data_IF_986848074306
#
_entry.id   IF_986848074306
#
_cell.length_a   1.000
_cell.length_b   1.000
_cell.length_c   1.000
_cell.angle_alpha   90.00
_cell.angle_beta   90.00
_cell.angle_gamma   90.00
#
_symmetry.space_group_name_H-M   'P 1'
#
loop_
_entity.id
_entity.type
_entity.pdbx_description
1 polymer ?
#
# COMPACT_ATOMS: atom_id res chain seq x y z
N UNK A 1 21.73 2.15 -33.33
CA UNK A 1 21.28 1.12 -31.99
C UNK A 1 20.80 -0.27 -32.56
N UNK A 2 21.81 -0.51 -32.78
CA UNK A 2 21.45 -2.19 -33.58
C UNK A 2 22.64 -3.37 -32.72
N UNK A 3 23.22 -2.84 -31.75
CA UNK A 3 24.26 -4.18 -31.57
C UNK A 3 23.62 -4.88 -30.53
N UNK A 4 22.37 -5.07 -29.80
CA UNK A 4 21.59 -6.24 -28.84
C UNK A 4 20.77 -6.95 -29.97
N UNK A 5 19.96 -6.15 -30.29
CA UNK A 5 18.95 -6.87 -31.37
C UNK A 5 19.83 -7.68 -32.39
N UNK A 6 20.97 -7.94 -32.71
CA UNK A 6 21.66 -8.34 -33.41
C UNK A 6 22.11 -10.06 -32.73
N UNK A 7 21.94 -9.42 -31.19
CA UNK A 7 22.43 -10.83 -30.65
C UNK A 7 21.77 -11.97 -30.62
N UNK A 8 22.03 -13.33 -30.53
CA UNK A 8 21.32 -14.72 -30.65
C UNK A 8 19.93 -14.23 -29.62
N UNK A 9 18.85 -14.82 -29.17
CA UNK A 9 17.91 -15.22 -27.82
C UNK A 9 18.22 -15.22 -26.83
N UNK A 10 19.23 -16.37 -26.93
CA UNK A 10 19.60 -17.00 -25.92
C UNK A 10 21.06 -15.89 -24.88
N UNK A 11 21.64 -15.26 -25.83
CA UNK A 11 22.66 -14.06 -25.26
C UNK A 11 21.61 -12.95 -24.01
N UNK A 12 20.98 -12.27 -25.29
CA UNK A 12 19.88 -11.14 -24.60
C UNK A 12 19.01 -11.91 -23.24
N UNK A 13 18.39 -13.27 -23.41
CA UNK A 13 18.35 -13.82 -22.15
C UNK A 13 18.86 -13.72 -21.16
N UNK A 14 19.87 -14.14 -21.64
CA UNK A 14 21.19 -14.56 -20.34
C UNK A 14 22.00 -12.97 -19.81
N UNK A 15 21.94 -12.06 -20.71
CA UNK A 15 21.95 -10.56 -20.00
C UNK A 15 21.10 -10.33 -19.37
N UNK A 16 19.65 -10.28 -19.39
CA UNK A 16 18.74 -9.80 -19.10
C UNK A 16 18.67 -10.68 -17.76
N UNK A 17 19.20 -11.96 -17.08
CA UNK A 17 19.12 -12.28 -15.89
C UNK A 17 19.65 -11.35 -15.22
N UNK A 18 20.83 -10.53 -15.28
CA UNK A 18 21.24 -9.64 -14.70
C UNK A 18 21.31 -8.22 -14.15
N UNK A 19 20.09 -7.80 -15.52
CA UNK A 19 19.44 -7.06 -14.93
C UNK A 19 18.32 -6.69 -13.80
N UNK A 20 18.84 -5.56 -13.05
CA UNK A 20 17.38 -5.76 -11.90
C UNK A 20 15.94 -5.09 -12.81
N UNK A 21 14.74 -5.20 -11.94
CA UNK A 21 13.64 -5.34 -12.40
C UNK A 21 13.03 -3.75 -13.21
N UNK A 22 13.90 -2.87 -12.35
CA UNK A 22 14.26 -1.50 -12.48
C UNK A 22 14.41 -1.55 -13.65
N UNK A 23 15.84 -1.87 -14.26
CA UNK A 23 16.10 -1.79 -15.96
C UNK A 23 15.90 -2.64 -17.09
N UNK A 24 15.19 -3.81 -16.57
CA UNK A 24 14.09 -4.31 -17.41
C UNK A 24 12.82 -3.31 -17.39
N UNK A 25 12.16 -2.58 -16.95
CA UNK A 25 11.28 -1.42 -16.78
C UNK A 25 11.40 -0.50 -17.50
N UNK A 26 12.91 -0.31 -17.41
CA UNK A 26 13.82 0.94 -18.92
C UNK A 26 14.42 0.79 -19.86
N UNK A 27 14.31 -0.55 -19.84
CA UNK A 27 14.34 -1.41 -21.13
C UNK A 27 12.90 -1.60 -21.91
N UNK A 28 12.30 -1.93 -21.63
CA UNK A 28 10.83 -1.89 -21.85
C UNK A 28 9.94 -1.15 -22.48
N UNK A 29 10.72 0.74 -22.06
CA UNK A 29 10.60 1.84 -22.74
C UNK A 29 10.97 2.23 -23.54
N UNK A 30 12.49 1.92 -23.87
CA UNK A 30 13.49 2.37 -24.98
C UNK A 30 12.99 1.50 -26.33
N UNK A 31 13.41 0.15 -26.00
CA UNK A 31 12.79 -0.63 -27.32
C UNK A 31 11.63 -1.73 -27.41
N UNK A 32 10.96 -1.55 -28.33
CA UNK A 32 10.01 -2.08 -28.43
C UNK A 32 10.52 -3.57 -28.91
N UNK A 33 11.43 -3.93 -29.83
CA UNK A 33 12.06 -5.35 -30.12
C UNK A 33 12.27 -5.95 -28.98
N UNK A 34 12.06 -5.49 -27.68
CA UNK A 34 12.59 -6.58 -26.43
C UNK A 34 11.42 -6.28 -25.51
N UNK A 35 10.31 -5.52 -25.71
CA UNK A 35 9.34 -5.00 -24.81
C UNK A 35 8.09 -6.36 -24.35
N UNK A 36 8.06 -7.40 -25.11
CA UNK A 36 7.53 -8.17 -24.94
C UNK A 36 8.40 -9.77 -23.66
N UNK A 37 9.90 -9.21 -24.24
CA UNK A 37 10.33 -10.30 -23.36
C UNK A 37 11.05 -9.66 -22.60
N UNK A 38 10.53 -8.60 -21.96
CA UNK A 38 10.54 -7.66 -20.79
C UNK A 38 9.99 -8.02 -19.58
N UNK A 39 8.77 -7.48 -20.76
CA UNK A 39 7.84 -7.97 -19.59
C UNK A 39 7.46 -9.29 -19.49
N UNK A 40 8.05 -10.23 -19.75
CA UNK A 40 7.23 -11.47 -19.29
C UNK A 40 8.65 -11.80 -18.63
N UNK A 41 10.09 -11.08 -18.50
CA UNK A 41 11.16 -11.45 -17.40
C UNK A 41 10.27 -11.01 -16.42
N UNK A 42 9.95 -9.89 -16.03
CA UNK A 42 9.38 -9.20 -14.97
C UNK A 42 8.02 -9.83 -14.16
N UNK A 43 7.32 -10.05 -15.22
CA UNK A 43 6.20 -11.05 -14.65
C UNK A 43 6.81 -12.29 -14.22
N UNK A 44 7.49 -12.89 -14.63
CA UNK A 44 8.43 -14.24 -14.23
C UNK A 44 8.93 -14.01 -12.79
N UNK A 45 9.76 -12.78 -12.87
CA UNK A 45 10.47 -12.62 -11.25
C UNK A 45 9.37 -12.22 -10.93
N UNK A 46 8.63 -11.44 -10.41
CA UNK A 46 7.81 -11.02 -9.47
C UNK A 46 6.59 -12.50 -8.62
N UNK A 47 6.88 -13.46 -10.08
CA UNK A 47 6.12 -14.75 -9.93
C UNK A 47 7.36 -15.55 -8.80
N UNK A 48 8.60 -15.15 -9.53
CA UNK A 48 9.37 -16.24 -8.61
C UNK A 48 10.18 -16.01 -7.70
N UNK A 49 9.63 -14.79 -6.83
CA UNK A 49 10.50 -13.98 -5.44
C UNK A 49 11.44 -13.49 -5.38
N UNK A 50 12.03 -12.70 -6.41
CA UNK A 50 13.32 -11.35 -6.69
C UNK A 50 12.97 -10.02 -6.11
N UNK A 51 11.35 -10.11 -5.55
CA UNK A 51 10.92 -8.62 -5.09
C UNK A 51 10.33 -8.32 -3.45
N UNK A 52 10.66 -9.13 -2.59
CA UNK A 52 9.75 -9.47 -1.27
C UNK A 52 10.14 -8.71 -0.80
N UNK A 53 11.27 -7.43 -0.72
CA UNK A 53 11.60 -6.63 0.17
C UNK A 53 11.59 -5.19 -0.49
N UNK A 54 10.70 -4.89 -1.27
CA UNK A 54 10.69 -3.89 -1.89
C UNK A 54 9.99 -2.31 -1.55
N UNK A 55 8.91 -3.07 -0.63
CA UNK A 55 7.33 -1.48 -0.48
C UNK A 55 7.00 -2.21 1.00
N UNK A 56 6.99 -1.04 1.94
CA UNK A 56 6.31 -1.23 2.96
C UNK A 56 4.79 -0.11 2.75
N UNK A 57 3.67 -0.33 3.36
CA UNK A 57 3.06 0.56 3.50
C UNK A 57 3.02 1.19 4.85
N UNK A 58 2.73 2.11 5.54
CA UNK A 58 2.42 3.05 6.98
C UNK A 58 0.35 3.19 6.46
N UNK A 59 -0.06 3.21 7.57
CA UNK A 59 -1.31 2.68 7.96
C UNK A 59 -1.56 2.95 9.76
N UNK A 60 -2.08 4.54 9.69
CA UNK A 60 -2.28 4.89 10.76
C UNK A 60 -1.65 4.55 12.02
N UNK A 61 0.16 4.50 11.85
CA UNK A 61 0.97 4.22 12.69
C UNK A 61 1.52 2.46 12.88
N UNK A 62 1.03 1.47 12.12
CA UNK A 62 1.18 0.37 11.64
C UNK A 62 2.10 0.43 10.22
N UNK A 63 3.38 -0.19 10.47
CA UNK A 63 4.06 -0.78 8.87
C UNK A 63 4.06 -2.08 8.53
N UNK A 64 4.08 -2.10 7.11
CA UNK A 64 3.82 -3.55 6.92
C UNK A 64 4.42 -3.76 5.55
N UNK A 65 5.56 -4.80 5.73
CA UNK A 65 5.73 -5.23 4.54
C UNK A 65 4.62 -6.47 3.54
N UNK A 66 4.72 -5.58 2.10
CA UNK A 66 3.86 -6.24 0.89
C UNK A 66 4.40 -6.95 0.18
N UNK A 67 3.63 -8.05 0.00
CA UNK A 67 4.57 -9.07 -0.93
C UNK A 67 4.25 -9.00 -2.53
N UNK A 68 4.70 -8.84 -3.43
CA UNK A 68 4.40 -9.49 -4.72
C UNK A 68 3.43 -10.71 -5.16
N UNK A 69 2.39 -10.10 -5.55
CA UNK A 69 1.47 -11.28 -5.45
C UNK A 69 1.12 -11.66 -7.42
N UNK A 70 1.12 -10.56 -8.19
CA UNK A 70 1.12 -11.04 -9.90
C UNK A 70 1.58 -9.81 -10.44
N UNK A 71 1.83 -9.57 -11.82
CA UNK A 71 2.11 -8.55 -12.55
C UNK A 71 0.93 -8.76 -14.26
N UNK A 72 0.34 -7.56 -14.31
CA UNK A 72 -0.15 -7.19 -15.33
C UNK A 72 0.16 -6.53 -16.48
N UNK A 73 0.66 -7.52 -17.55
CA UNK A 73 0.97 -7.17 -18.86
C UNK A 73 0.78 -5.86 -19.62
N UNK A 74 -1.04 -5.82 -19.64
CA UNK A 74 -1.83 -4.88 -19.96
C UNK A 74 -1.64 -3.37 -19.30
N UNK A 75 -2.28 -3.53 -18.05
CA UNK A 75 -2.50 -2.30 -17.03
C UNK A 75 -0.86 -1.72 -17.12
N UNK A 76 -0.07 -3.24 -16.74
CA UNK A 76 1.71 -2.36 -16.54
C UNK A 76 1.32 -2.54 -15.30
N UNK A 77 0.54 -2.95 -14.56
CA UNK A 77 0.16 -2.81 -13.13
C UNK A 77 1.10 -4.29 -12.23
N UNK A 78 1.55 -3.99 -11.20
CA UNK A 78 2.20 -4.79 -10.32
C UNK A 78 1.06 -4.93 -9.05
N UNK A 79 0.76 -6.16 -8.54
CA UNK A 79 -0.16 -6.21 -7.28
C UNK A 79 0.54 -6.75 -6.30
N UNK A 80 0.56 -6.47 -4.91
CA UNK A 80 1.05 -6.89 -3.78
C UNK A 80 0.04 -6.93 -2.60
N UNK A 81 -0.09 -8.72 -2.14
CA UNK A 81 -0.72 -9.18 -1.31
C UNK A 81 -0.38 -8.53 -0.23
N UNK A 82 -1.53 -7.50 0.88
CA UNK A 82 -0.62 -6.64 2.44
C UNK A 82 -1.34 -7.46 3.31
N UNK A 83 -0.47 -8.65 3.80
CA UNK A 83 -0.52 -9.19 5.19
C UNK A 83 -0.75 -8.60 6.33
N UNK A 84 -1.74 -8.34 6.46
CA UNK A 84 -1.88 -7.04 7.80
C UNK A 84 -3.11 -7.62 8.41
N UNK A 85 -3.24 -7.45 9.84
CA UNK A 85 -4.28 -7.57 10.74
C UNK A 85 -5.10 -6.32 10.52
N UNK A 86 -6.40 -6.73 10.77
CA UNK A 86 -7.18 -5.57 11.11
C UNK A 86 -6.87 -4.31 12.20
N UNK A 87 -6.66 -2.99 11.74
CA UNK A 87 -6.24 -2.16 12.81
C UNK A 87 -7.94 -1.72 12.89
N UNK A 88 -7.82 -1.61 14.44
CA UNK A 88 -9.15 -0.99 14.80
C UNK A 88 -8.98 0.56 15.53
N UNK A 89 -9.99 1.20 14.68
CA UNK A 89 -10.14 2.60 15.14
C UNK A 89 -11.55 3.19 15.83
N UNK A 90 -11.27 3.38 17.04
CA UNK A 90 -12.23 4.31 17.79
C UNK A 90 -12.18 5.59 17.64
N UNK A 91 -13.55 6.17 17.78
CA UNK A 91 -14.12 7.37 17.76
C UNK A 91 -15.27 7.35 18.56
N UNK A 92 -15.23 9.05 19.31
CA UNK A 92 -16.41 8.97 19.78
C UNK A 92 -17.62 9.63 19.19
N UNK A 93 -17.57 10.22 17.86
CA UNK A 93 -18.53 10.81 17.10
C UNK A 93 -18.70 10.22 15.66
N UNK A 94 -19.38 10.32 15.03
CA UNK A 94 -20.60 9.48 13.28
C UNK A 94 -19.82 10.85 12.53
N UNK A 95 -18.65 10.42 12.39
CA UNK A 95 -18.50 11.61 11.59
C UNK A 95 -17.65 11.87 10.50
N UNK A 96 -17.11 11.97 9.52
CA UNK A 96 -16.26 11.47 7.91
C UNK A 96 -15.05 11.88 8.85
N UNK A 97 -14.23 10.81 8.71
CA UNK A 97 -12.92 10.72 9.05
C UNK A 97 -11.87 10.07 7.97
N UNK A 98 -11.18 10.56 7.90
CA UNK A 98 -9.73 10.39 6.88
C UNK A 98 -9.08 9.86 7.80
N UNK A 99 -7.92 8.50 6.94
CA UNK A 99 -7.33 7.80 7.55
C UNK A 99 -6.30 7.60 6.53
N UNK A 100 -5.01 7.91 7.13
CA UNK A 100 -3.95 8.14 5.62
C UNK A 100 -3.06 7.44 5.67
N UNK A 101 -2.61 6.88 4.58
CA UNK A 101 -2.12 6.00 4.53
C UNK A 101 -0.74 6.30 3.31
N UNK A 102 0.52 5.88 3.75
CA UNK A 102 2.05 6.15 2.86
C UNK A 102 2.66 5.22 2.41
N UNK A 103 2.70 4.93 1.56
CA UNK A 103 3.77 4.01 0.66
C UNK A 103 5.70 4.75 0.89
N UNK A 104 6.29 3.59 1.66
CA UNK A 104 7.62 3.92 1.02
C UNK A 104 8.75 2.80 0.79
N UNK A 105 9.44 2.75 0.55
CA UNK A 105 10.88 1.70 -0.40
C UNK A 105 11.52 1.32 0.83
N UNK A 106 11.40 -0.09 1.14
CA UNK A 106 12.15 -0.51 2.11
C UNK A 106 13.73 -0.39 2.34
N UNK A 107 13.94 -0.32 0.82
CA UNK A 107 16.03 -0.39 1.02
C UNK A 107 15.85 1.45 0.94
N UNK A 108 15.44 2.22 0.60
CA UNK A 108 15.00 3.86 0.37
C UNK A 108 14.36 5.15 1.19
N UNK A 109 14.12 4.86 2.70
CA UNK A 109 13.25 5.71 3.71
C UNK A 109 12.97 6.47 3.30
N UNK A 110 14.08 7.68 2.10
CA UNK A 110 13.39 8.84 2.29
C UNK A 110 12.52 9.33 0.54
N UNK A 111 11.70 8.28 0.49
CA UNK A 111 11.00 8.48 -0.44
C UNK A 111 9.32 7.92 -0.31
N UNK A 112 8.43 8.38 0.44
CA UNK A 112 7.47 7.98 0.61
C UNK A 112 6.29 8.74 -0.22
N UNK A 113 5.34 7.97 -0.78
CA UNK A 113 4.24 8.31 -1.32
C UNK A 113 2.87 8.19 -0.76
N UNK A 114 2.67 9.77 -0.49
CA UNK A 114 1.75 10.36 0.15
C UNK A 114 0.26 10.47 -0.82
N UNK A 115 -0.67 10.38 -0.21
CA UNK A 115 -1.97 10.63 -0.78
C UNK A 115 -2.89 9.20 -1.19
N UNK A 116 -2.79 8.31 -0.60
CA UNK A 116 -3.78 7.67 -0.10
C UNK A 116 -4.74 7.84 0.95
N UNK A 117 -6.00 7.95 0.84
CA UNK A 117 -6.75 8.31 1.68
C UNK A 117 -8.01 7.13 1.90
N UNK A 118 -7.82 6.77 3.14
CA UNK A 118 -9.08 5.47 3.38
C UNK A 118 -10.23 6.48 3.88
N UNK A 119 -11.42 6.59 3.25
CA UNK A 119 -12.84 7.75 3.78
C UNK A 119 -13.96 6.99 4.75
N UNK A 120 -13.71 7.05 6.07
CA UNK A 120 -14.77 6.55 6.71
C UNK A 120 -15.62 7.67 6.80
N UNK A 121 -17.12 6.78 6.40
CA UNK A 121 -18.02 7.37 5.61
C UNK A 121 -19.34 7.66 7.22
N UNK A 122 -19.93 8.76 7.33
CA UNK A 122 -20.77 8.77 8.25
C UNK A 122 -21.72 8.00 8.15
N UNK A 123 -22.66 7.15 9.13
CA UNK A 123 -24.02 6.52 9.15
C UNK A 123 -23.35 4.97 8.47
N UNK A 124 -22.44 4.76 8.20
CA UNK A 124 -21.92 3.17 8.12
C UNK A 124 -22.62 2.28 9.12
N UNK A 125 -23.51 1.08 9.06
CA UNK A 125 -24.29 0.24 9.37
C UNK A 125 -23.15 -0.75 10.46
N UNK A 126 -23.58 -1.09 11.64
CA UNK A 126 -22.99 -2.02 12.35
C UNK A 126 -22.71 -3.36 11.95
N UNK A 127 -22.07 -3.83 11.63
CA UNK A 127 -21.76 -5.30 11.54
C UNK A 127 -21.78 -5.79 10.19
N UNK A 128 -21.58 -4.78 9.32
CA UNK A 128 -21.70 -4.69 7.76
C UNK A 128 -19.99 -3.91 7.41
N UNK A 129 -19.24 -4.66 6.69
CA UNK A 129 -18.59 -4.61 5.93
C UNK A 129 -18.46 -4.04 4.82
N UNK A 130 -17.45 -3.10 4.14
CA UNK A 130 -17.51 -2.07 2.93
C UNK A 130 -16.36 -2.23 2.28
N UNK A 131 -16.21 -2.78 0.85
CA UNK A 131 -15.17 -2.45 0.17
C UNK A 131 -14.58 -0.93 -0.61
N UNK A 132 -13.60 -0.43 -0.14
CA UNK A 132 -12.90 0.48 -0.44
C UNK A 132 -11.59 0.35 -1.07
N UNK A 133 -12.19 0.94 -2.37
CA UNK A 133 -11.07 0.94 -3.53
C UNK A 133 -10.79 2.69 -3.37
N UNK A 134 -9.15 3.11 -2.94
CA UNK A 134 -8.81 3.93 -2.64
C UNK A 134 -7.61 4.37 -3.96
N UNK A 135 -7.81 5.17 -4.61
CA UNK A 135 -6.81 6.46 -6.10
C UNK A 135 -6.23 7.31 -5.58
N UNK A 136 -4.93 6.77 -5.39
CA UNK A 136 -3.93 8.08 -5.19
C UNK A 136 -3.70 8.60 -6.64
N UNK A 137 -3.12 9.85 -6.29
CA UNK A 137 -3.10 10.87 -7.57
C UNK A 137 -1.50 10.71 -8.67
N UNK A 138 -0.98 9.39 -7.74
CA UNK A 138 0.46 9.11 -8.86
C UNK A 138 -0.13 7.84 -9.52
N UNK A 139 -1.36 7.08 -9.48
CA UNK A 139 -1.89 5.67 -10.16
C UNK A 139 -1.26 4.48 -8.94
N UNK A 140 -0.89 4.71 -7.76
CA UNK A 140 -1.56 3.81 -6.90
C UNK A 140 -2.80 3.79 -6.33
N UNK A 141 -2.56 2.12 -6.20
CA UNK A 141 -4.35 2.16 -6.22
C UNK A 141 -4.26 1.00 -4.90
N UNK A 142 -5.08 1.12 -3.74
CA UNK A 142 -5.15 0.59 -2.61
C UNK A 142 -6.74 -0.35 -2.48
N UNK A 143 -6.88 -1.23 -2.28
CA UNK A 143 -7.77 -2.29 -1.65
C UNK A 143 -8.08 -2.90 -0.12
N UNK A 144 -9.26 -2.02 0.30
CA UNK A 144 -9.46 -2.25 1.72
C UNK A 144 -10.16 -2.38 2.05
N UNK A 145 -11.13 -3.37 3.40
CA UNK A 145 -12.15 -3.46 3.71
C UNK A 145 -12.53 -2.73 5.12
N UNK A 146 -13.36 -1.87 5.42
CA UNK A 146 -13.58 -1.65 6.07
C UNK A 146 -15.33 -1.85 7.18
N UNK A 147 -15.27 -2.46 8.37
CA UNK A 147 -15.77 -2.89 8.95
C UNK A 147 -16.68 -1.78 10.17
N UNK A 148 -17.66 -1.47 10.46
CA UNK A 148 -18.42 -0.92 11.73
C UNK A 148 -18.49 -2.08 12.86
N UNK A 149 -17.83 -2.16 13.72
CA UNK A 149 -17.81 -3.22 14.89
C UNK A 149 -19.30 -2.73 15.50
N UNK A 150 -20.52 -4.39 15.65
CA UNK A 150 -21.26 -4.24 16.36
C UNK A 150 -20.97 -4.13 17.98
N UNK A 151 -21.70 -3.02 18.64
CA UNK A 151 -21.52 -2.78 19.99
C UNK A 151 -22.12 -4.22 20.59
N UNK A 152 -21.25 -4.73 20.58
CA UNK A 152 -21.75 -5.71 22.46
C UNK A 152 -21.81 -5.13 23.70
N UNK A 153 -23.06 -5.08 24.06
CA UNK A 153 -23.65 -4.45 25.12
C UNK A 153 -22.35 -4.81 26.12
N UNK A 154 -22.31 -4.22 27.13
CA UNK A 154 -21.26 -4.62 28.25
C UNK A 154 -21.57 -5.98 28.66
N UNK A 155 -20.73 -6.81 28.98
CA UNK A 155 -21.14 -7.89 29.96
C UNK A 155 -21.96 -7.63 31.48
N UNK A 156 -23.07 -8.01 31.38
CA UNK A 156 -23.36 -7.75 32.60
C UNK A 156 -22.49 -8.52 34.05
N UNK A 157 -21.75 -7.22 35.04
CA UNK A 157 -20.72 -7.65 35.84
C UNK A 157 -21.60 -8.29 37.06
N UNK A 158 -23.31 -8.16 37.10
CA UNK A 158 -24.24 -7.96 37.92
C UNK A 158 -24.44 -9.46 37.68
N UNK A 159 -23.92 -10.21 38.63
CA UNK A 159 -25.30 -11.72 38.53
C UNK A 159 -26.81 -11.56 38.82
N UNK A 160 -27.39 -12.61 38.06
CA UNK A 160 -28.81 -12.10 37.96
C UNK A 160 -29.52 -11.84 39.90
N UNK A 161 -30.18 -10.83 39.98
CA UNK A 161 -30.72 -10.62 41.43
C UNK A 161 -32.15 -11.58 41.31
N UNK A 162 -31.74 -12.24 42.61
CA UNK A 162 -32.70 -13.19 43.04
C UNK A 162 -32.93 -12.14 44.16
N UNK A 163 -34.30 -11.71 43.28
CA UNK A 163 -35.59 -10.86 44.48
C UNK A 163 -36.44 -11.02 45.55
N UNK A 164 -36.77 -10.38 46.37
CA UNK A 164 -37.32 -9.48 45.78
C UNK A 164 -37.38 -7.96 47.10
N UNK A 165 -36.70 -6.99 46.84
CA UNK A 165 -36.82 -5.55 47.66
C UNK A 165 -37.05 -4.84 46.46
N UNK A 166 -38.02 -4.09 46.61
CA UNK A 166 -38.12 -2.70 45.56
C UNK A 166 -37.86 -1.80 46.43
N UNK A 167 -36.63 -1.22 45.96
CA UNK A 167 -36.33 0.51 46.12
C UNK A 167 -35.19 0.46 44.61
N UNK A 168 -35.71 1.36 44.01
CA UNK A 168 -35.18 2.27 42.88
C UNK A 168 -33.84 1.86 42.30
N UNK A 169 -33.57 0.97 41.31
CA UNK A 169 -32.83 0.15 40.38
C UNK A 169 -32.85 1.81 39.37
N UNK A 170 -32.08 2.91 39.46
CA UNK A 170 -31.75 3.82 38.72
C UNK A 170 -30.92 2.94 37.54
N UNK A 171 -30.99 2.92 36.29
CA UNK A 171 -30.36 2.47 35.51
C UNK A 171 -29.40 2.96 35.29
N UNK A 172 -28.32 2.19 35.83
CA UNK A 172 -26.66 2.96 35.15
C UNK A 172 -27.01 3.83 34.21
N UNK A 173 -26.68 5.10 34.32
CA UNK A 173 -26.72 6.06 33.62
C UNK A 173 -25.54 6.01 32.94
N UNK A 174 -25.85 5.41 31.35
CA UNK A 174 -24.40 5.93 30.52
C UNK A 174 -23.59 7.18 30.32
N UNK A 175 -22.84 8.18 31.34
CA UNK A 175 -22.82 9.09 31.30
C UNK A 175 -22.31 9.42 30.18
N UNK A 176 -21.67 9.00 28.93
CA UNK A 176 -20.90 9.17 28.16
C UNK A 176 -21.07 8.16 27.12
N UNK A 177 -21.04 8.50 25.83
CA UNK A 177 -22.07 7.46 24.73
C UNK A 177 -20.22 6.91 24.51
N UNK A 178 -20.65 5.28 24.37
CA UNK A 178 -19.85 4.52 24.19
C UNK A 178 -18.89 4.67 22.65
N UNK A 179 -17.78 4.36 22.68
CA UNK A 179 -16.94 4.63 21.30
C UNK A 179 -17.50 3.97 20.34
N UNK A 180 -17.53 4.47 19.16
CA UNK A 180 -17.80 3.65 17.53
C UNK A 180 -16.13 2.64 17.28
N UNK A 181 -16.44 1.90 16.93
CA UNK A 181 -15.03 0.83 16.91
C UNK A 181 -15.52 0.79 15.27
N UNK A 182 -14.50 0.94 14.33
CA UNK A 182 -14.53 0.37 13.44
C UNK A 182 -13.08 -0.58 12.84
N UNK A 183 -13.22 -1.48 11.92
CA UNK A 183 -11.79 -2.19 11.39
C UNK A 183 -11.36 -1.99 10.10
N UNK A 184 -10.24 -1.68 9.84
CA UNK A 184 -9.34 -1.58 8.25
C UNK A 184 -8.97 -2.34 8.14
N UNK A 185 -9.26 -3.41 7.28
CA UNK A 185 -8.01 -4.28 6.77
C UNK A 185 -7.70 -3.73 5.60
N UNK A 186 -6.21 -3.84 4.76
CA UNK A 186 -6.02 -3.45 3.22
C UNK A 186 -5.75 -5.01 3.41
N UNK A 187 -6.47 -4.97 1.72
CA UNK A 187 -5.92 -6.45 1.37
C UNK A 187 -4.92 -6.56 0.17
N UNK A 188 -4.87 -5.78 -0.93
CA UNK A 188 -4.41 -5.62 -1.69
C UNK A 188 -4.01 -4.28 -2.47
N UNK A 189 -2.61 -3.93 -2.77
CA UNK A 189 -1.64 -2.47 -3.74
C UNK A 189 -1.88 -2.94 -4.66
N UNK A 190 -2.08 -1.92 -5.58
CA UNK A 190 -1.39 -2.02 -7.05
C UNK A 190 -0.62 -0.64 -6.98
N UNK A 191 0.33 -0.79 -8.05
CA UNK A 191 1.27 -0.15 -8.18
C UNK A 191 1.84 -0.11 -9.64
N UNK A 192 1.93 0.87 -10.53
CA UNK A 192 2.14 1.23 -12.26
C UNK A 192 3.70 1.30 -12.04
N UNK A 193 4.51 0.07 -13.32
CA UNK A 193 5.84 -0.35 -13.11
C UNK A 193 6.02 1.03 -13.46
N UNK A 194 5.69 1.86 -13.68
CA UNK A 194 6.23 3.53 -13.84
C UNK A 194 7.35 3.92 -12.50
N UNK A 195 6.76 2.90 -11.47
CA UNK A 195 7.34 3.26 -9.87
C UNK A 195 8.47 2.88 -9.70
N UNK A 196 8.18 1.56 -10.10
CA UNK A 196 9.57 0.84 -10.01
C UNK A 196 10.61 1.06 -10.94
N UNK A 197 10.47 2.24 -11.61
CA UNK A 197 11.71 2.48 -12.40
C UNK A 197 11.84 4.12 -11.98
N UNK A 198 11.16 4.73 -11.45
CA UNK A 198 11.62 5.91 -10.64
C UNK A 198 12.88 6.00 -9.76
N UNK A 199 13.12 4.22 -9.09
CA UNK A 199 14.29 4.29 -7.84
C UNK A 199 15.47 5.09 -8.15
N UNK A 200 15.70 5.56 -9.19
CA UNK A 200 16.81 6.30 -9.73
C UNK A 200 16.91 6.96 -10.73
N UNK A 201 16.81 8.11 -10.92
CA UNK A 201 17.07 9.26 -12.04
C UNK A 201 18.57 9.12 -11.26
N UNK A 202 19.36 8.56 -11.76
CA UNK A 202 20.90 9.33 -12.28
C UNK A 202 21.19 10.50 -12.10
N UNK A 203 21.70 10.82 -10.86
CA UNK A 203 22.00 12.24 -11.36
C UNK A 203 22.81 12.43 -12.73
N UNK A 204 21.84 12.79 -13.99
CA UNK A 204 22.59 13.66 -14.99
C UNK A 204 23.22 14.86 -14.95
N UNK A 205 24.38 14.97 -14.61
CA UNK A 205 25.25 15.92 -14.82
C UNK A 205 25.04 17.39 -14.04
N UNK A 206 24.72 17.92 -12.83
CA UNK A 206 25.33 19.14 -12.33
C UNK A 206 26.76 19.27 -12.97
N UNK A 207 27.19 20.14 -13.59
CA UNK A 207 28.20 20.70 -14.24
C UNK A 207 28.67 21.17 -12.79
N UNK A 208 29.99 20.58 -12.19
CA UNK A 208 30.18 21.67 -11.08
C UNK A 208 30.95 22.55 -11.36
N UNK A 209 30.07 24.25 -11.89
CA UNK A 209 30.97 25.18 -12.16
C UNK A 209 31.61 25.67 -10.60
N UNK A 210 32.81 24.57 -10.53
CA UNK A 210 33.93 25.41 -9.86
C UNK A 210 34.26 26.85 -10.08
N UNK A 211 34.09 27.64 -9.77
CA UNK A 211 34.24 29.06 -9.40
C UNK A 211 35.36 28.91 -8.91
N UNK A 212 36.53 28.90 -9.90
CA UNK A 212 37.94 29.30 -9.32
C UNK A 212 37.89 31.11 -9.50
N UNK A 213 37.80 31.27 -8.07
CA UNK A 213 38.34 32.32 -7.35
C UNK A 213 39.57 32.68 -7.87
N UNK A 214 40.22 33.19 -8.52
CA UNK A 214 41.50 33.45 -8.68
C UNK A 214 41.51 34.37 -7.70
N UNK A 215 42.59 34.41 -6.54
CA UNK A 215 43.09 35.44 -5.84
C UNK A 215 44.47 35.85 -6.81
N UNK A 216 44.69 37.18 -6.93
CA UNK A 216 45.32 37.78 -7.00
C UNK A 216 44.94 39.60 -6.36
#
# INVERSE_FOLDING_TARGET
>A
MTLLSSLPVEIVSNIFLYLSIQDLARLERTCRCFQSWTLYEIDRRIKTCSLHEDWDILIHLGQVVVTPARFDIQTKKVFYSVPMDPIRIKAMYDHRRQIHCALSFASNKKRTYDGLQIIVKEGMKEGITEQVDVQGHDGCELHASLTKLQRLPPPSIYPPPQQPHQEDQIPATILAPLPLVYTIQVDELSLPLSKLICIDAWPMCEEDSHQHGIRS
#
